data_IF_458836590490
#
_entry.id   IF_458836590490
#
_cell.length_a   1.000
_cell.length_b   1.000
_cell.length_c   1.000
_cell.angle_alpha   90.00
_cell.angle_beta   90.00
_cell.angle_gamma   90.00
#
_symmetry.space_group_name_H-M   'P 1'
#
loop_
_entity.id
_entity.type
_entity.pdbx_description
1 polymer ?
#
# COMPACT_ATOMS: atom_id res chain seq x y z
N UNK A 1 3.43 0.76 22.19
CA UNK A 1 3.05 1.87 21.16
C UNK A 1 1.84 1.92 20.47
N UNK A 2 1.57 2.69 20.92
CA UNK A 2 0.01 3.46 20.69
C UNK A 2 0.15 3.36 19.07
N UNK A 3 -0.81 3.36 18.05
CA UNK A 3 -1.02 4.14 16.74
C UNK A 3 -1.47 4.86 16.58
N UNK A 4 -1.62 6.07 18.11
CA UNK A 4 -2.11 7.09 18.06
C UNK A 4 -1.40 8.04 17.44
N UNK A 5 -2.13 9.14 16.77
CA UNK A 5 -2.33 10.46 16.45
C UNK A 5 -1.05 11.42 15.99
N UNK A 6 0.22 10.86 16.69
CA UNK A 6 1.66 11.02 16.19
C UNK A 6 2.01 10.56 14.92
N UNK A 7 1.58 9.99 14.06
CA UNK A 7 2.09 8.93 13.29
C UNK A 7 1.57 9.24 12.09
N UNK A 8 -0.04 8.84 12.17
CA UNK A 8 -1.24 8.88 11.46
C UNK A 8 -1.80 9.90 11.99
N UNK A 9 -1.89 10.84 10.78
CA UNK A 9 -2.90 12.23 11.26
C UNK A 9 -3.93 11.65 10.35
N UNK A 10 -5.47 12.07 11.10
CA UNK A 10 -6.90 11.96 10.34
C UNK A 10 -7.69 13.30 10.69
N UNK A 11 -8.80 13.86 9.66
CA UNK A 11 -9.60 14.69 10.17
C UNK A 11 -10.24 13.46 11.12
N UNK A 12 -10.88 13.43 12.06
CA UNK A 12 -12.04 12.47 13.12
C UNK A 12 -12.87 12.64 12.28
N UNK A 13 -13.27 13.19 11.38
CA UNK A 13 -14.93 13.60 10.65
C UNK A 13 -15.30 12.08 10.45
N UNK A 14 -14.25 11.51 9.32
CA UNK A 14 -14.87 10.40 8.86
C UNK A 14 -14.89 9.15 9.83
N UNK A 15 -16.32 8.75 10.21
CA UNK A 15 -15.85 7.01 11.11
C UNK A 15 -15.18 6.23 10.38
N UNK A 16 -15.37 5.66 8.99
CA UNK A 16 -15.09 4.75 8.44
C UNK A 16 -13.36 5.15 8.44
N UNK A 17 -13.08 5.84 8.64
CA UNK A 17 -11.40 5.78 8.46
C UNK A 17 -10.91 5.19 10.28
N UNK A 18 -11.87 5.97 11.16
CA UNK A 18 -11.64 5.79 12.51
C UNK A 18 -11.59 3.87 12.56
N UNK A 19 -13.08 3.50 12.22
CA UNK A 19 -12.99 1.86 11.79
C UNK A 19 -11.57 1.45 11.18
N UNK A 20 -11.04 1.39 10.62
CA UNK A 20 -10.34 1.26 9.24
C UNK A 20 -9.01 0.95 10.42
N UNK A 21 -8.43 2.11 10.86
CA UNK A 21 -7.54 2.28 11.30
C UNK A 21 -7.38 1.53 12.82
N UNK A 22 -8.60 1.14 13.81
CA UNK A 22 -8.58 0.43 14.75
C UNK A 22 -8.25 -0.54 14.33
N UNK A 23 -8.77 -1.44 13.23
CA UNK A 23 -8.66 -2.80 12.54
C UNK A 23 -6.88 -3.41 12.36
N UNK A 24 -6.45 -1.90 11.52
CA UNK A 24 -4.76 -1.84 11.30
C UNK A 24 -4.60 -2.02 12.94
N UNK A 25 -4.88 -1.60 13.87
CA UNK A 25 -4.16 -2.01 15.24
C UNK A 25 -3.68 -3.14 15.12
N UNK A 26 -4.46 -4.28 14.83
CA UNK A 26 -4.19 -5.78 15.12
C UNK A 26 -3.29 -5.96 14.43
N UNK A 27 -3.33 -5.52 12.61
CA UNK A 27 -1.98 -5.62 11.99
C UNK A 27 -0.90 -5.64 12.56
N UNK A 28 -0.44 -4.06 13.37
CA UNK A 28 0.21 -3.57 14.07
C UNK A 28 0.62 -4.18 15.45
N UNK A 29 -0.31 -5.10 16.33
CA UNK A 29 0.23 -5.73 17.55
C UNK A 29 0.25 -7.37 17.09
N UNK A 30 0.59 -7.70 15.85
CA UNK A 30 0.59 -8.76 15.47
C UNK A 30 1.50 -9.01 14.26
N UNK A 31 1.97 -8.11 13.35
CA UNK A 31 3.12 -7.97 12.59
C UNK A 31 3.77 -7.45 12.62
N UNK A 32 5.16 -7.83 13.15
CA UNK A 32 6.51 -7.26 13.31
C UNK A 32 6.70 -6.00 12.44
N UNK A 33 7.07 -7.24 10.91
CA UNK A 33 7.29 -6.49 9.94
C UNK A 33 6.61 -4.96 9.16
N UNK A 34 4.67 -5.04 9.77
CA UNK A 34 4.09 -3.64 9.37
C UNK A 34 4.72 -2.61 10.84
N UNK A 35 4.60 -3.40 11.91
CA UNK A 35 5.52 -2.07 13.21
C UNK A 35 7.14 -1.59 12.55
N UNK A 36 7.49 -2.08 11.51
CA UNK A 36 9.05 -1.94 10.93
C UNK A 36 8.82 -0.76 10.12
N UNK A 37 7.65 -0.69 9.31
CA UNK A 37 6.95 0.14 8.19
C UNK A 37 6.91 1.41 9.09
N UNK A 38 6.15 0.77 10.00
CA UNK A 38 5.39 2.48 11.02
C UNK A 38 6.70 3.00 11.60
N UNK A 39 7.76 2.32 12.04
CA UNK A 39 8.86 3.10 12.45
C UNK A 39 9.55 3.77 11.20
N UNK A 40 9.85 3.31 10.08
CA UNK A 40 9.88 3.94 9.37
C UNK A 40 9.71 5.33 8.89
N UNK A 41 8.27 5.47 8.95
CA UNK A 41 6.85 6.46 8.46
C UNK A 41 7.20 7.39 10.11
N UNK A 42 7.71 6.88 10.93
CA UNK A 42 7.50 8.16 12.00
C UNK A 42 8.69 9.06 11.85
N UNK A 43 10.06 8.32 11.27
CA UNK A 43 11.15 8.78 10.80
C UNK A 43 11.48 9.78 9.90
N UNK A 44 10.39 9.61 9.20
CA UNK A 44 10.24 10.94 7.53
C UNK A 44 9.02 12.11 8.59
N UNK A 45 8.06 11.94 9.79
CA UNK A 45 6.97 12.50 10.28
C UNK A 45 5.91 12.20 9.83
N UNK A 46 4.64 12.92 10.25
CA UNK A 46 3.34 12.13 10.22
C UNK A 46 2.95 11.90 8.93
N UNK A 47 2.20 11.16 8.59
CA UNK A 47 1.24 10.72 7.06
C UNK A 47 -0.76 11.23 7.77
N UNK A 48 -0.96 11.76 6.98
CA UNK A 48 -2.21 12.54 6.54
C UNK A 48 -2.84 11.06 5.70
N UNK A 49 -4.16 11.09 6.28
CA UNK A 49 -4.93 10.23 5.57
C UNK A 49 -6.78 10.64 5.49
N UNK A 50 -7.04 10.58 4.64
CA UNK A 50 -8.25 11.19 4.32
C UNK A 50 -8.97 10.28 3.06
N UNK A 51 -9.92 10.45 3.44
CA UNK A 51 -11.24 9.79 1.70
C UNK A 51 -11.24 10.95 0.92
N UNK A 52 -11.39 10.68 -0.13
CA UNK A 52 -12.00 11.33 -1.17
C UNK A 52 -12.75 10.73 -2.33
N UNK A 53 -13.90 11.19 -2.64
CA UNK A 53 -14.80 10.77 -3.37
C UNK A 53 -14.14 10.95 -4.88
N UNK A 54 -13.79 12.33 -5.42
CA UNK A 54 -13.21 12.41 -6.53
C UNK A 54 -11.78 11.32 -7.28
N UNK A 55 -11.48 11.02 -5.79
CA UNK A 55 -9.71 10.61 -5.84
C UNK A 55 -9.95 9.53 -7.25
N UNK A 56 -11.23 8.78 -7.55
CA UNK A 56 -11.16 7.77 -8.59
C UNK A 56 -10.20 6.18 -7.86
N UNK A 57 -9.17 6.44 -7.50
CA UNK A 57 -8.44 5.30 -6.67
C UNK A 57 -7.77 6.19 -5.41
N UNK A 58 -7.28 5.01 -4.64
CA UNK A 58 -6.20 5.22 -3.45
C UNK A 58 -5.06 5.06 -3.97
N UNK A 59 -4.32 5.91 -3.09
CA UNK A 59 -2.86 6.75 -3.50
C UNK A 59 -2.25 7.07 -1.86
N UNK A 60 -0.64 7.14 -1.93
CA UNK A 60 0.26 8.45 -1.04
C UNK A 60 0.71 9.21 -2.15
N UNK A 61 -0.01 10.02 -1.79
CA UNK A 61 0.65 11.43 -2.17
C UNK A 61 1.99 12.08 -1.31
N UNK A 62 3.22 11.63 -2.24
CA UNK A 62 4.91 12.28 -1.41
C UNK A 62 4.42 14.00 -0.74
N UNK A 63 4.39 14.24 -1.75
CA UNK A 63 4.18 15.98 -1.60
C UNK A 63 3.50 16.53 -0.29
N UNK A 64 2.67 16.12 -0.09
CA UNK A 64 1.62 16.42 1.19
C UNK A 64 1.85 15.56 1.93
N UNK A 65 2.80 14.10 1.99
CA UNK A 65 2.47 13.36 3.00
C UNK A 65 0.83 12.57 3.02
N UNK A 66 0.13 12.28 2.45
CA UNK A 66 -1.16 12.20 2.19
C UNK A 66 -1.52 10.47 2.10
N UNK A 67 -1.99 9.73 2.64
CA UNK A 67 -2.13 8.61 1.96
C UNK A 67 -4.33 9.38 1.91
N UNK A 68 -4.60 9.11 0.20
CA UNK A 68 -5.92 9.13 -0.20
C UNK A 68 -6.25 7.95 0.04
N UNK A 69 -7.61 7.73 0.33
CA UNK A 69 -8.47 6.17 0.31
C UNK A 69 -9.70 7.07 -0.53
N UNK A 70 -10.06 6.16 -1.80
CA UNK A 70 -11.02 6.81 -2.25
C UNK A 70 -12.46 6.01 -1.57
N UNK A 71 -13.57 6.74 -2.21
CA UNK A 71 -14.50 7.03 -1.23
C UNK A 71 -14.98 5.18 -1.44
N UNK A 72 -14.67 4.75 -2.11
CA UNK A 72 -15.39 3.04 -2.64
C UNK A 72 -14.48 2.30 -1.94
N UNK A 73 -13.76 2.48 -1.59
CA UNK A 73 -12.54 0.79 -0.64
C UNK A 73 -12.78 1.96 0.15
N UNK A 74 -12.84 3.00 0.77
CA UNK A 74 -13.77 3.18 2.10
C UNK A 74 -14.90 3.08 2.76
N UNK A 75 -15.68 2.32 2.16
CA UNK A 75 -16.96 1.84 2.06
C UNK A 75 -16.91 0.43 2.99
N UNK A 76 -15.72 -0.45 2.57
CA UNK A 76 -15.99 -1.58 3.62
C UNK A 76 -14.28 -1.75 4.56
N UNK A 77 -14.78 -2.18 5.66
CA UNK A 77 -13.76 -2.02 6.52
C UNK A 77 -12.41 -3.05 6.83
N UNK A 78 -12.38 -3.79 5.94
CA UNK A 78 -11.55 -5.06 5.61
C UNK A 78 -10.81 -4.49 4.52
N UNK A 79 -11.11 -3.85 2.95
CA UNK A 79 -11.24 -3.21 2.12
C UNK A 79 -9.80 -1.85 2.54
N UNK A 80 -11.02 -0.92 3.27
CA UNK A 80 -10.31 0.27 3.45
C UNK A 80 -8.70 -0.40 4.56
N UNK A 81 -8.98 -0.86 5.78
CA UNK A 81 -7.90 -1.68 6.43
C UNK A 81 -6.47 -2.45 5.92
N UNK A 82 -6.94 -2.68 4.71
CA UNK A 82 -5.75 -3.48 3.75
C UNK A 82 -4.96 -2.71 2.70
N UNK A 83 -5.83 -1.96 2.09
CA UNK A 83 -5.54 -0.31 1.35
C UNK A 83 -4.53 0.33 2.06
N UNK A 84 -5.26 1.20 3.56
CA UNK A 84 -4.34 1.83 4.10
C UNK A 84 -2.92 0.97 4.72
N UNK A 85 -3.02 -0.59 5.00
CA UNK A 85 -1.46 -0.86 5.13
C UNK A 85 -0.94 -0.82 3.51
N UNK A 86 -1.50 -1.05 2.63
CA UNK A 86 -0.39 -0.97 1.18
C UNK A 86 -0.50 0.87 0.79
N UNK A 87 -1.01 1.63 1.14
CA UNK A 87 -0.48 3.01 0.85
C UNK A 87 0.39 3.78 2.02
N UNK A 88 0.64 2.90 3.14
CA UNK A 88 1.43 3.26 3.90
C UNK A 88 2.50 2.64 4.16
N UNK A 89 2.73 1.45 3.51
CA UNK A 89 3.89 0.98 2.93
C UNK A 89 4.40 1.56 1.59
N UNK A 90 3.93 1.97 0.59
CA UNK A 90 4.21 2.68 -0.16
C UNK A 90 4.76 4.10 0.54
N UNK A 91 4.34 4.85 1.35
CA UNK A 91 4.82 6.17 1.78
C UNK A 91 5.94 5.62 2.54
N UNK A 92 6.23 5.22 2.87
CA UNK A 92 7.95 4.13 3.59
C UNK A 92 8.92 3.83 2.56
N UNK A 93 8.14 3.14 1.32
CA UNK A 93 9.02 3.21 0.26
C UNK A 93 9.27 4.55 -0.88
N UNK A 94 8.76 5.51 -0.30
CA UNK A 94 8.81 6.44 -1.01
C UNK A 94 10.26 7.30 -1.40
N UNK A 95 11.39 7.23 -0.83
CA UNK A 95 12.77 6.95 -1.36
C UNK A 95 13.10 6.51 -2.62
N UNK A 96 12.21 5.18 -2.36
CA UNK A 96 12.80 3.82 -3.55
C UNK A 96 12.13 4.60 -4.53
N UNK A 97 11.00 4.89 -4.49
CA UNK A 97 10.21 6.01 -5.81
C UNK A 97 10.49 6.96 -6.41
N UNK A 98 11.29 7.75 -5.49
CA UNK A 98 12.12 8.99 -5.15
C UNK A 98 13.47 8.82 -6.28
N UNK A 99 14.19 7.56 -5.90
CA UNK A 99 15.50 7.10 -6.66
C UNK A 99 15.12 6.67 -7.87
N UNK A 100 14.06 5.98 -8.49
CA UNK A 100 13.43 5.25 -9.53
C UNK A 100 13.28 7.29 -10.41
N UNK A 101 12.31 8.25 -9.69
CA UNK A 101 12.65 9.17 -10.37
C UNK A 101 13.54 10.32 -10.87
N UNK A 102 14.47 10.56 -9.97
CA UNK A 102 16.14 11.08 -10.02
C UNK A 102 16.43 10.03 -11.44
N UNK A 103 16.95 8.76 -10.97
CA UNK A 103 17.33 8.26 -12.41
C UNK A 103 16.98 8.41 -13.77
N UNK A 104 15.81 8.36 -13.54
CA UNK A 104 14.67 8.80 -15.02
C UNK A 104 14.73 9.83 -15.63
N UNK A 105 15.31 11.14 -14.78
CA UNK A 105 15.99 12.57 -14.92
C UNK A 105 17.09 12.58 -15.55
N UNK A 106 18.43 11.95 -14.62
CA UNK A 106 19.46 11.57 -14.88
C UNK A 106 20.38 10.76 -16.19
N UNK A 107 19.19 9.83 -16.22
CA UNK A 107 19.98 9.06 -17.79
C UNK A 107 18.78 8.55 -18.79
N UNK A 108 18.00 9.28 -18.98
CA UNK A 108 16.71 9.90 -19.75
C UNK A 108 16.31 7.88 -20.50
N UNK A 109 15.56 7.61 -19.18
CA UNK A 109 14.97 6.28 -19.06
C UNK A 109 13.94 6.65 -20.59
N UNK A 110 13.48 5.15 -20.92
CA UNK A 110 12.17 5.16 -21.93
C UNK A 110 10.86 5.47 -20.79
N UNK A 111 9.76 5.54 -21.28
CA UNK A 111 8.86 5.76 -20.80
C UNK A 111 8.10 4.10 -19.97
N UNK A 112 8.84 3.29 -20.82
CA UNK A 112 8.30 1.58 -20.28
C UNK A 112 9.38 1.07 -19.71
N UNK A 113 10.78 1.72 -19.16
CA UNK A 113 11.61 1.36 -18.33
C UNK A 113 11.92 2.06 -16.87
N UNK A 114 11.06 3.25 -17.31
CA UNK A 114 10.34 3.84 -15.94
C UNK A 114 8.99 3.63 -15.40
N UNK A 115 7.77 2.91 -16.46
CA UNK A 115 7.11 2.15 -15.66
C UNK A 115 7.40 0.98 -15.11
N UNK A 116 8.21 0.13 -15.36
CA UNK A 116 8.72 -1.18 -14.92
C UNK A 116 9.38 -0.59 -13.80
N UNK A 117 10.31 0.34 -13.65
CA UNK A 117 11.06 0.07 -12.61
C UNK A 117 9.69 0.43 -11.23
N UNK A 118 9.08 1.65 -11.44
CA UNK A 118 7.77 1.87 -10.41
C UNK A 118 7.61 0.80 -10.05
N UNK A 119 6.63 0.09 -10.98
CA UNK A 119 6.06 -1.50 -10.28
C UNK A 119 6.80 -2.47 -9.90
N UNK A 120 8.31 -2.38 -10.14
CA UNK A 120 9.25 -3.43 -8.96
C UNK A 120 9.48 -2.78 -7.47
N UNK A 121 9.56 -1.59 -7.31
CA UNK A 121 8.89 -0.67 -6.13
C UNK A 121 8.04 -1.47 -5.47
N UNK A 122 6.96 -1.13 -6.58
CA UNK A 122 5.47 -1.59 -5.70
C UNK A 122 5.43 -3.06 -5.53
N UNK A 123 5.74 -4.05 -5.74
CA UNK A 123 6.37 -5.55 -6.03
C UNK A 123 6.48 -5.41 -4.66
N UNK A 124 7.33 -4.37 -3.82
CA UNK A 124 7.99 -4.86 -2.56
C UNK A 124 6.74 -4.22 -2.03
N UNK A 125 6.05 -3.58 -1.79
CA UNK A 125 4.64 -3.21 -1.23
C UNK A 125 3.66 -4.29 -0.88
N UNK A 126 3.49 -4.97 -2.40
CA UNK A 126 3.29 -6.11 -2.24
C UNK A 126 3.36 -7.16 -1.20
N UNK A 127 4.59 -7.80 -1.88
CA UNK A 127 5.41 -8.19 -0.60
C UNK A 127 5.54 -8.21 0.67
N UNK A 128 5.47 -7.28 0.88
CA UNK A 128 5.48 -6.02 2.67
C UNK A 128 3.52 -6.50 3.33
N UNK A 129 2.87 -6.53 2.01
CA UNK A 129 1.36 -6.51 2.50
C UNK A 129 1.34 -7.84 2.72
N UNK A 130 1.54 -8.83 2.08
CA UNK A 130 1.16 -9.98 1.87
C UNK A 130 2.14 -10.96 3.60
N UNK A 131 3.66 -10.17 3.71
CA UNK A 131 3.95 -10.65 5.21
C UNK A 131 3.41 -10.19 6.44
N UNK A 132 2.42 -8.80 5.99
CA UNK A 132 1.41 -8.63 7.49
C UNK A 132 0.43 -9.35 7.65
N UNK A 133 -0.06 -9.66 6.39
CA UNK A 133 -1.36 -10.79 6.43
C UNK A 133 -0.91 -11.80 6.96
N UNK A 134 0.01 -12.10 6.48
CA UNK A 134 0.42 -13.87 7.35
C UNK A 134 0.99 -13.62 8.70
N UNK A 135 1.67 -12.92 8.92
CA UNK A 135 1.72 -12.72 10.60
C UNK A 135 0.54 -12.23 11.10
N UNK A 136 -0.62 -12.02 10.79
CA UNK A 136 -1.67 -11.21 11.51
C UNK A 136 -2.88 -11.95 11.64
N UNK A 137 -2.29 -13.49 10.44
CA UNK A 137 -3.90 -13.86 9.54
C UNK A 137 -4.59 -14.21 11.01
N UNK A 138 -4.16 -14.65 11.94
CA UNK A 138 -4.77 -15.30 13.24
C UNK A 138 -6.01 -14.33 14.21
N UNK A 139 -5.34 -13.41 14.24
CA UNK A 139 -6.39 -12.24 14.90
C UNK A 139 -7.28 -11.47 13.81
N UNK A 140 -6.82 -11.53 12.43
CA UNK A 140 -8.00 -10.90 11.58
C UNK A 140 -9.11 -12.02 11.52
N UNK A 141 -8.76 -12.95 11.09
CA UNK A 141 -9.95 -14.01 10.76
C UNK A 141 -10.60 -14.19 12.24
N UNK A 142 -10.49 -13.90 13.81
CA UNK A 142 -10.37 -14.19 14.93
C UNK A 142 -11.68 -13.43 14.81
N UNK A 143 -11.99 -12.04 14.20
CA UNK A 143 -12.65 -10.96 14.25
C UNK A 143 -13.58 -10.94 12.89
N UNK A 144 -13.53 -11.85 12.05
CA UNK A 144 -13.76 -11.28 10.93
C UNK A 144 -13.44 -11.04 9.66
N UNK A 145 -12.54 -10.38 9.68
CA UNK A 145 -11.83 -9.62 8.92
C UNK A 145 -10.61 -10.53 8.40
N UNK A 146 -9.67 -9.55 6.86
CA UNK A 146 -8.76 -10.33 6.89
C UNK A 146 -8.65 -11.20 5.56
N UNK A 147 -10.00 -10.95 4.41
CA UNK A 147 -9.92 -11.36 3.15
C UNK A 147 -8.49 -11.97 2.47
N UNK A 148 -7.90 -12.90 2.78
CA UNK A 148 -6.96 -12.80 1.99
C UNK A 148 -6.15 -11.90 0.89
N UNK A 149 -7.26 -12.28 -0.23
CA UNK A 149 -7.34 -11.46 -1.64
C UNK A 149 -7.11 -9.92 -1.39
N UNK A 150 -7.69 -9.32 -0.54
CA UNK A 150 -7.33 -7.75 -0.41
C UNK A 150 -5.73 -7.52 0.12
N UNK A 151 -5.11 -8.32 0.68
CA UNK A 151 -3.56 -8.73 1.54
C UNK A 151 -2.88 -8.98 0.26
N UNK A 152 -2.52 -9.09 -1.26
CA UNK A 152 -2.26 -9.96 -2.08
C UNK A 152 -1.55 -11.18 -1.47
N UNK A 153 -2.75 -11.82 -1.37
CA UNK A 153 -2.36 -13.27 -0.65
C UNK A 153 -3.72 -14.01 -1.23
N UNK A 154 -3.65 -15.54 -1.38
CA UNK A 154 -4.35 -16.31 -1.93
C UNK A 154 -3.97 -17.45 -0.81
N UNK A 155 -5.05 -18.51 -0.18
CA UNK A 155 -5.01 -19.31 0.72
C UNK A 155 -4.97 -21.06 0.10
N UNK A 156 -4.20 -21.56 -0.10
CA UNK A 156 -4.06 -22.53 -0.89
C UNK A 156 -4.96 -23.86 -0.22
N UNK A 157 -5.10 -24.98 -1.14
CA UNK A 157 -5.83 -26.09 -0.36
C UNK A 157 -5.80 -26.79 1.37
N UNK A 158 -4.79 -26.35 1.70
CA UNK A 158 -3.83 -26.85 2.81
C UNK A 158 -4.03 -25.28 3.70
N UNK A 159 -4.68 -25.26 4.16
CA UNK A 159 -5.42 -23.50 4.75
C UNK A 159 -3.90 -22.37 4.83
N UNK A 160 -2.48 -22.86 3.80
CA UNK A 160 -1.83 -21.71 3.81
C UNK A 160 -1.73 -20.93 3.23
N UNK A 161 -1.36 -19.80 3.62
CA UNK A 161 -1.12 -18.17 3.16
C UNK A 161 0.06 -17.78 2.14
N UNK A 162 -0.57 -18.19 0.83
CA UNK A 162 0.70 -17.62 0.09
C UNK A 162 0.28 -16.52 -0.74
N UNK A 163 1.75 -16.04 -1.52
CA UNK A 163 1.52 -15.30 -2.14
C UNK A 163 0.40 -14.88 -3.79
N UNK A 164 -0.24 -13.82 -3.83
CA UNK A 164 -1.19 -13.86 -5.00
C UNK A 164 -0.43 -14.18 -6.48
N UNK A 165 0.79 -13.93 -6.04
CA UNK A 165 1.79 -13.54 -7.50
C UNK A 165 3.28 -14.50 -7.21
N UNK A 166 3.64 -15.46 -7.76
CA UNK A 166 3.95 -16.61 -7.69
C UNK A 166 6.14 -16.05 -7.25
N UNK A 167 6.18 -15.16 -8.50
CA UNK A 167 7.44 -14.23 -8.87
C UNK A 167 7.37 -12.83 -9.36
N UNK A 168 8.23 -11.93 -8.81
CA UNK A 168 8.16 -10.44 -9.33
C UNK A 168 7.78 -10.52 -10.90
N UNK A 169 8.59 -11.63 -11.87
CA UNK A 169 8.12 -11.07 -12.77
C UNK A 169 6.57 -11.51 -13.65
N UNK A 170 6.06 -12.19 -12.77
CA UNK A 170 4.47 -12.61 -12.88
C UNK A 170 3.74 -11.93 -12.58
N UNK A 171 3.98 -10.88 -11.46
CA UNK A 171 3.59 -9.34 -10.85
C UNK A 171 3.22 -8.19 -11.74
N UNK A 172 4.97 -8.14 -12.37
CA UNK A 172 5.13 -7.22 -13.40
C UNK A 172 4.20 -7.33 -15.28
N UNK A 173 4.31 -8.70 -15.16
CA UNK A 173 3.55 -9.27 -16.35
C UNK A 173 2.08 -8.87 -16.35
N UNK A 174 1.40 -9.35 -14.94
CA UNK A 174 -0.11 -8.93 -14.97
C UNK A 174 -0.56 -7.35 -14.86
N UNK A 175 0.59 -6.60 -14.07
CA UNK A 175 0.18 -5.38 -13.90
C UNK A 175 0.31 -4.76 -14.91
N UNK A 176 1.34 -4.82 -15.95
CA UNK A 176 1.02 -4.28 -17.51
C UNK A 176 0.53 -4.87 -18.21
N UNK A 177 -0.84 -6.30 -18.06
CA UNK A 177 -1.84 -6.39 -18.73
C UNK A 177 -2.61 -5.44 -18.61
N UNK A 178 -3.40 -5.62 -17.20
CA UNK A 178 -4.08 -4.75 -16.46
C UNK A 178 -4.00 -3.23 -16.78
N UNK A 179 -3.10 -2.74 -17.40
CA UNK A 179 -2.83 -1.41 -18.13
C UNK A 179 -2.57 -0.65 -16.63
N UNK A 180 -1.92 -1.23 -15.74
CA UNK A 180 -1.44 -0.58 -14.44
C UNK A 180 0.14 0.50 -14.80
N UNK A 181 1.14 -0.57 -15.17
CA UNK A 181 2.24 0.30 -15.70
C UNK A 181 1.85 1.30 -16.99
N UNK A 182 1.05 0.77 -17.37
CA UNK A 182 0.64 1.59 -18.99
C UNK A 182 0.08 3.06 -18.51
N UNK A 183 -0.05 3.06 -16.69
CA UNK A 183 -0.40 5.11 -16.28
C UNK A 183 0.86 5.45 -15.81
N UNK A 184 1.83 4.62 -15.23
CA UNK A 184 3.13 5.41 -14.52
C UNK A 184 3.82 5.81 -16.39
N UNK A 185 3.68 4.88 -17.14
CA UNK A 185 4.13 4.98 -18.85
C UNK A 185 3.58 6.76 -19.16
N UNK A 186 2.36 6.77 -19.15
CA UNK A 186 1.53 7.81 -19.30
C UNK A 186 2.20 9.32 -18.21
N UNK A 187 2.36 8.95 -17.24
CA UNK A 187 2.68 10.17 -16.43
C UNK A 187 3.89 10.45 -16.67
N UNK A 188 5.06 9.20 -16.80
CA UNK A 188 6.21 9.64 -17.23
C UNK A 188 6.36 10.42 -18.73
N UNK A 189 5.08 10.26 -19.33
CA UNK A 189 5.25 11.16 -20.48
C UNK A 189 4.35 12.76 -20.74
N UNK A 190 4.09 13.16 -19.36
CA UNK A 190 3.36 14.47 -19.32
C UNK A 190 4.38 15.23 -18.20
N UNK A 191 5.40 14.35 -17.89
CA UNK A 191 6.07 14.76 -17.01
C UNK A 191 7.69 15.22 -17.81
N UNK A 192 8.23 14.90 -18.31
CA UNK A 192 9.22 15.08 -19.45
C UNK A 192 8.72 15.03 -21.00
#
# INVERSE_FOLDING_TARGET
MDLNNTILQHDDVDPRLSQALKNLFFVFADSSEFRSTMRSLEAGGPVHIQVDAEAGRSYFAPGTRTVVLDEMRARDPDIAMATLAFELTNAALAPAFAEVERRAQDTGMSAAEYGEAIERVEYQTTESVHRYYREAQHSLQARGLGQARNWFSKIDPSGEVRRMFETEEDALRTQRMAGHTGAYEQSYQRNW
#
